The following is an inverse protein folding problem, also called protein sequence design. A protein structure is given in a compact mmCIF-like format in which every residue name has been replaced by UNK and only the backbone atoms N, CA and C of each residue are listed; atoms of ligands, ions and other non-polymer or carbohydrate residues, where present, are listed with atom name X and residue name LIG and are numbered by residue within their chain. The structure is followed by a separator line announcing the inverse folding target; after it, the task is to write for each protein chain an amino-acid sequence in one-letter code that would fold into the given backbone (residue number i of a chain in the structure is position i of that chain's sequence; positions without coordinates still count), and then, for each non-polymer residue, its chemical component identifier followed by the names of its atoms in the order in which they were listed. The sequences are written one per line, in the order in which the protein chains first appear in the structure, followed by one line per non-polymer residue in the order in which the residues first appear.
data_IF_427841305310
#
_entry.id   IF_427841305310
#
_cell.length_a   1.000
_cell.length_b   1.000
_cell.length_c   1.000
_cell.angle_alpha   90.00
_cell.angle_beta   90.00
_cell.angle_gamma   90.00
#
_symmetry.space_group_name_H-M   'P 1'
#
loop_
_entity.id
_entity.type
_entity.pdbx_description
1 polymer ?
#
# COMPACT_ATOMS: atom_id res chain seq x y z
N UNK A 1 2.46 13.30 15.28
CA UNK A 1 1.99 12.69 13.87
C UNK A 1 0.86 11.88 13.90
N UNK A 2 -0.24 11.82 13.20
CA UNK A 2 -1.61 11.14 13.53
C UNK A 2 -1.75 9.88 13.08
N UNK A 3 -2.44 8.97 13.81
CA UNK A 3 -2.40 7.36 12.98
C UNK A 3 -4.20 7.33 12.53
N UNK A 4 -3.21 6.80 11.66
CA UNK A 4 -4.77 6.58 11.07
C UNK A 4 -5.94 5.91 11.74
N UNK A 5 -7.21 6.13 12.12
CA UNK A 5 -8.52 6.00 12.38
C UNK A 5 -8.71 4.71 11.76
N UNK A 6 -9.14 3.60 12.46
CA UNK A 6 -9.84 2.34 12.01
C UNK A 6 -11.18 2.66 11.06
N UNK A 7 -11.33 1.76 10.29
CA UNK A 7 -12.51 1.81 9.46
C UNK A 7 -14.05 1.16 10.51
N UNK A 8 -14.92 1.85 10.01
CA UNK A 8 -15.95 1.43 11.11
C UNK A 8 -16.22 0.03 10.94
N UNK A 9 -15.79 -0.98 9.74
CA UNK A 9 -16.15 -2.01 9.55
C UNK A 9 -14.66 -2.91 9.45
N UNK A 10 -13.92 -2.52 10.57
CA UNK A 10 -12.54 -3.29 10.83
C UNK A 10 -12.48 -4.55 11.26
N UNK A 11 -13.13 -5.19 11.65
CA UNK A 11 -13.28 -6.52 12.03
C UNK A 11 -13.48 -7.64 11.04
N UNK A 12 -15.36 -7.16 9.92
CA UNK A 12 -15.13 -7.70 8.66
C UNK A 12 -13.73 -8.01 7.71
N UNK A 13 -13.47 -5.97 7.61
CA UNK A 13 -12.10 -6.00 7.27
C UNK A 13 -10.79 -7.07 7.01
N UNK A 14 -10.42 -7.24 8.87
CA UNK A 14 -9.47 -8.26 8.89
C UNK A 14 -9.84 -9.74 8.92
N UNK A 15 -10.99 -10.19 8.74
CA UNK A 15 -11.61 -11.03 8.62
C UNK A 15 -11.76 -11.57 7.14
N UNK A 16 -11.68 -10.40 6.31
CA UNK A 16 -11.89 -10.76 4.42
C UNK A 16 -10.00 -10.77 4.23
N UNK A 17 -8.99 -10.09 4.99
CA UNK A 17 -7.52 -10.22 4.94
C UNK A 17 -7.54 -11.76 5.41
N UNK A 18 -7.66 -12.12 6.35
CA UNK A 18 -7.17 -13.40 7.12
C UNK A 18 -8.02 -15.01 5.87
N UNK A 19 -9.00 -14.14 5.38
CA UNK A 19 -9.47 -15.15 4.50
C UNK A 19 -9.10 -15.51 3.18
N UNK A 20 -7.66 -15.24 2.61
CA UNK A 20 -6.80 -14.74 1.89
C UNK A 20 -6.12 -15.58 1.88
N UNK A 21 -5.33 -15.90 3.07
CA UNK A 21 -4.29 -16.83 3.66
C UNK A 21 -2.84 -16.06 2.94
N UNK A 22 -2.91 -14.71 2.94
CA UNK A 22 -1.73 -14.04 2.45
C UNK A 22 -0.53 -13.61 3.08
N UNK A 23 -1.07 -13.44 4.50
CA UNK A 23 0.15 -13.09 5.52
C UNK A 23 0.97 -13.92 5.98
N UNK A 24 1.90 -13.53 6.17
CA UNK A 24 2.98 -14.23 7.02
C UNK A 24 3.72 -15.47 5.72
N UNK A 25 3.05 -15.38 4.24
CA UNK A 25 3.46 -16.41 3.34
C UNK A 25 5.26 -15.81 2.84
N UNK A 26 5.62 -16.73 2.05
CA UNK A 26 6.73 -16.26 0.94
C UNK A 26 6.34 -15.27 0.03
N UNK A 27 7.15 -14.54 -0.49
CA UNK A 27 7.49 -13.73 -1.71
C UNK A 27 6.71 -14.53 -2.85
N UNK A 28 5.80 -14.00 -3.85
CA UNK A 28 5.46 -14.71 -5.14
C UNK A 28 4.96 -13.32 -6.47
N UNK A 29 5.98 -14.44 -7.39
CA UNK A 29 6.30 -13.78 -8.45
C UNK A 29 4.98 -12.64 -9.20
N UNK A 30 3.79 -12.91 -8.23
CA UNK A 30 2.87 -12.09 -9.40
C UNK A 30 2.77 -11.12 -8.50
N UNK A 31 2.99 -10.68 -7.20
CA UNK A 31 2.60 -9.87 -6.76
C UNK A 31 4.07 -8.93 -6.98
N UNK A 32 4.89 -9.47 -7.29
CA UNK A 32 6.78 -8.94 -7.45
C UNK A 32 6.33 -8.32 -8.49
N UNK A 33 5.63 -8.71 -9.80
CA UNK A 33 5.77 -7.91 -11.12
C UNK A 33 4.88 -6.84 -10.80
N UNK A 34 3.90 -6.84 -10.16
CA UNK A 34 3.07 -5.43 -10.21
C UNK A 34 3.89 -4.82 -9.43
N UNK A 35 4.85 -4.99 -8.08
CA UNK A 35 5.48 -3.60 -7.40
C UNK A 35 6.51 -3.42 -8.26
N UNK A 36 7.32 -4.32 -9.12
CA UNK A 36 8.20 -3.92 -9.97
C UNK A 36 7.79 -2.78 -11.11
N UNK A 37 7.28 -3.43 -11.76
CA UNK A 37 6.20 -2.75 -12.84
C UNK A 37 5.76 -0.97 -12.74
N UNK A 38 5.24 -1.26 -11.16
CA UNK A 38 4.78 -0.23 -10.38
C UNK A 38 5.99 0.96 -10.23
N UNK A 39 7.10 0.44 -9.98
CA UNK A 39 8.17 1.26 -9.60
C UNK A 39 9.02 1.59 -10.89
N UNK A 40 9.04 1.06 -11.69
CA UNK A 40 9.17 1.27 -13.00
C UNK A 40 9.18 2.41 -13.74
N UNK A 41 7.56 2.33 -14.09
CA UNK A 41 6.67 2.82 -14.71
C UNK A 41 6.53 4.53 -14.43
N UNK A 42 6.32 4.55 -13.14
CA UNK A 42 6.27 5.82 -12.26
C UNK A 42 7.65 6.50 -11.56
N UNK A 43 8.89 5.59 -11.75
CA UNK A 43 9.91 6.04 -11.62
C UNK A 43 10.25 6.20 -10.02
N UNK A 44 9.79 5.59 -9.29
CA UNK A 44 9.69 5.65 -7.54
C UNK A 44 11.06 4.63 -7.75
N UNK A 45 12.02 4.87 -6.35
CA UNK A 45 12.72 3.94 -6.55
C UNK A 45 12.27 3.36 -5.05
N UNK A 46 10.90 3.28 -4.83
CA UNK A 46 10.11 1.92 -3.55
C UNK A 46 8.82 2.20 -4.44
N UNK A 47 8.34 0.58 -4.35
CA UNK A 47 7.33 0.10 -4.84
C UNK A 47 7.06 -0.62 -3.56
N UNK A 48 5.62 -1.28 -3.28
CA UNK A 48 4.83 -1.84 -2.03
C UNK A 48 3.53 -2.49 -2.82
N UNK A 49 3.47 -3.61 -2.42
CA UNK A 49 1.99 -3.87 -2.23
C UNK A 49 1.95 -4.96 -0.53
N UNK A 50 1.15 -3.71 -0.12
CA UNK A 50 1.07 -3.77 1.29
C UNK A 50 -0.16 -4.14 1.74
N UNK A 51 -0.35 -5.29 2.67
CA UNK A 51 -1.35 -5.74 3.52
C UNK A 51 -1.81 -5.15 5.11
N UNK A 52 -2.67 -4.14 5.14
CA UNK A 52 -3.10 -3.63 6.42
C UNK A 52 -3.67 -4.79 7.29
N UNK A 53 -2.52 -5.57 8.54
CA UNK A 53 -2.99 -6.03 9.77
C UNK A 53 -3.98 -4.99 10.81
N UNK A 54 -3.95 -5.70 11.99
CA UNK A 54 -4.77 -4.81 12.80
C UNK A 54 -3.54 -4.36 13.72
N UNK A 55 -2.17 -4.83 13.59
CA UNK A 55 -1.29 -3.62 14.42
C UNK A 55 -0.16 -3.41 13.50
N UNK A 56 -0.05 -3.81 12.65
CA UNK A 56 1.00 -3.63 11.68
C UNK A 56 0.40 -4.00 9.89
N UNK A 57 1.18 -3.05 9.27
CA UNK A 57 1.15 -3.58 7.56
C UNK A 57 2.64 -4.30 7.19
N UNK A 58 2.23 -5.36 6.94
CA UNK A 58 2.82 -6.33 6.21
C UNK A 58 2.98 -6.33 4.87
N UNK A 59 4.41 -6.26 4.16
CA UNK A 59 4.39 -6.49 2.92
C UNK A 59 4.63 -7.75 1.74
N UNK A 60 3.86 -7.92 1.15
CA UNK A 60 3.79 -9.28 0.30
C UNK A 60 4.77 -9.07 -0.94
N UNK A 61 4.82 -7.63 -1.35
CA UNK A 61 5.61 -7.69 -1.87
C UNK A 61 7.13 -6.26 -1.83
N UNK A 62 8.19 -5.92 -2.32
CA UNK A 62 8.59 -5.13 -2.02
C UNK A 62 10.07 -4.60 -2.97
N UNK A 63 9.71 -3.56 -3.17
CA UNK A 63 10.87 -3.09 -4.06
C UNK A 63 11.81 -1.77 -3.19
N UNK A 64 12.99 -1.85 -3.53
CA UNK A 64 13.95 -0.96 -2.76
C UNK A 64 13.50 0.22 -1.35
N UNK A 65 12.72 -1.61 -0.46
CA UNK A 65 12.94 -1.26 1.00
C UNK A 65 12.90 -2.87 1.74
N UNK A 66 14.33 -2.89 2.51
CA UNK A 66 14.59 -4.36 3.06
C UNK A 66 13.74 -4.56 4.36
N UNK A 67 12.97 -3.42 5.02
CA UNK A 67 11.96 -4.08 6.07
C UNK A 67 10.48 -4.60 4.96
N UNK A 68 10.32 -5.55 6.23
CA UNK A 68 9.10 -6.58 5.94
C UNK A 68 7.79 -6.54 6.30
N UNK A 69 7.84 -5.80 7.02
CA UNK A 69 6.40 -4.87 7.53
C UNK A 69 6.90 -3.59 8.74
N UNK A 70 5.87 -2.84 8.81
CA UNK A 70 6.19 -1.83 10.18
C UNK A 70 5.02 -1.64 10.74
N UNK A 71 4.70 -1.13 11.90
CA UNK A 71 3.92 -0.55 12.36
C UNK A 71 3.00 0.06 11.66
N UNK A 72 1.13 -0.67 11.92
CA UNK A 72 -0.18 0.25 11.29
C UNK A 72 0.23 1.68 12.14
N UNK A 73 0.35 2.02 12.98
CA UNK A 73 0.42 3.48 13.61
C UNK A 73 1.23 4.65 12.86
N UNK A 74 1.99 3.65 12.36
CA UNK A 74 2.88 4.98 11.35
C UNK A 74 2.84 5.04 9.88
N UNK A 75 1.64 3.64 9.24
CA UNK A 75 1.85 3.63 8.26
C UNK A 75 0.64 5.15 7.36
N UNK A 76 1.29 4.92 6.05
CA UNK A 76 1.00 5.66 4.89
C UNK A 76 -0.33 4.78 4.72
N UNK A 77 -0.04 3.61 4.14
CA UNK A 77 -0.81 2.62 3.83
C UNK A 77 -2.71 2.88 5.04
N UNK A 78 -2.21 2.55 5.82
CA UNK A 78 -3.59 2.72 7.08
C UNK A 78 -4.22 3.90 6.52
N UNK A 79 -3.93 5.22 6.41
CA UNK A 79 -5.16 6.30 5.62
C UNK A 79 -5.61 5.97 4.27
N UNK A 80 -4.69 5.16 3.38
CA UNK A 80 -4.97 4.95 2.03
C UNK A 80 -6.22 4.01 2.06
N UNK A 81 -6.53 2.91 3.06
CA UNK A 81 -7.46 2.13 2.88
C UNK A 81 -8.46 2.30 3.36
N UNK A 82 -8.86 3.76 3.97
CA UNK A 82 -10.11 4.77 3.92
C UNK A 82 -10.68 5.60 3.09
N UNK A 83 -10.40 5.42 2.17
CA UNK A 83 -10.21 5.77 0.87
C UNK A 83 -10.74 4.95 -0.43
N UNK A 84 -11.58 5.23 -0.93
CA UNK A 84 -11.84 4.74 -2.53
C UNK A 84 -11.11 5.05 -3.88
N UNK A 85 -10.63 6.37 -3.56
CA UNK A 85 -9.35 6.27 -4.73
C UNK A 85 -7.85 6.17 -4.16
N UNK A 86 -7.25 7.13 -4.84
CA UNK A 86 -5.47 7.13 -4.64
C UNK A 86 -5.90 7.80 -3.66
N UNK A 87 -4.91 7.63 -2.86
CA UNK A 87 -4.66 8.51 -1.74
C UNK A 87 -2.55 9.17 -2.32
N UNK A 88 -2.74 10.48 -2.72
CA UNK A 88 -1.68 11.17 -2.74
C UNK A 88 -1.06 11.73 -1.49
N UNK A 89 0.29 11.83 -1.54
CA UNK A 89 1.26 12.89 -0.28
C UNK A 89 1.80 13.03 -1.18
N UNK A 90 2.56 14.70 -1.54
CA UNK A 90 2.63 15.17 -2.43
C UNK A 90 4.17 15.35 -2.25
N UNK A 91 4.47 15.97 -0.58
CA UNK A 91 5.14 16.14 0.05
C UNK A 91 5.31 15.85 1.65
N UNK A 92 5.54 14.55 2.34
CA UNK A 92 5.05 14.35 3.46
C UNK A 92 5.80 15.26 4.51
N UNK A 93 6.75 16.18 4.52
CA UNK A 93 7.44 16.75 5.20
C UNK A 93 6.54 18.04 5.60
N UNK A 94 5.44 18.19 4.50
CA UNK A 94 4.97 19.54 4.81
C UNK A 94 3.20 18.93 5.23
N UNK A 95 2.89 18.11 5.26
CA UNK A 95 1.97 17.22 5.75
C UNK A 95 1.57 16.80 7.25
N UNK A 96 0.73 17.46 7.56
CA UNK A 96 0.17 17.36 9.18
C UNK A 96 0.04 16.20 9.95
N UNK A 97 -0.27 14.63 8.99
CA UNK A 97 -0.52 13.39 9.19
C UNK A 97 1.03 13.12 10.08
N UNK A 98 1.87 13.66 8.37
CA UNK A 98 2.78 12.61 8.56
C UNK A 98 4.79 13.27 8.99
N UNK A 99 4.30 14.82 8.64
CA UNK A 99 5.69 15.70 9.22
C UNK A 99 6.30 14.99 10.11
N UNK A 100 6.03 14.83 10.99
CA UNK A 100 7.16 13.94 12.63
C UNK A 100 6.55 12.54 12.25
N UNK A 101 6.06 11.67 11.48
CA UNK A 101 6.34 10.66 10.76
C UNK A 101 7.79 9.68 11.18
N UNK A 102 8.16 8.72 11.92
CA UNK A 102 9.59 8.21 11.80
C UNK A 102 10.62 7.92 10.37
N UNK A 103 9.37 7.43 9.43
CA UNK A 103 9.66 7.71 8.28
C UNK A 103 10.09 8.32 7.35
N UNK A 104 9.97 9.53 7.78
CA UNK A 104 9.91 10.94 6.89
C UNK A 104 10.89 11.52 7.64
N UNK A 105 10.96 11.65 8.92
CA UNK A 105 11.87 12.56 9.56
C UNK A 105 13.33 11.51 10.06
N UNK A 106 13.01 10.34 10.06
CA UNK A 106 14.47 9.24 10.06
C UNK A 106 14.09 8.29 8.69
N UNK A 107 15.28 7.50 8.39
CA UNK A 107 15.03 6.44 7.42
C UNK A 107 13.77 6.20 7.15
N UNK A 108 13.47 5.71 5.82
CA UNK A 108 14.26 6.15 4.61
C UNK A 108 13.60 7.98 3.63
N UNK A 109 13.39 8.52 4.55
CA UNK A 109 13.22 10.15 4.48
C UNK A 109 11.77 10.36 3.72
N UNK A 110 11.30 9.82 3.38
CA UNK A 110 9.92 9.67 2.65
C UNK A 110 9.60 11.00 2.29
N UNK A 111 9.53 11.79 0.76
CA UNK A 111 8.48 12.56 1.03
C UNK A 111 6.87 12.48 -0.12
N UNK A 112 7.46 11.63 -1.02
CA UNK A 112 6.58 11.38 -1.58
C UNK A 112 5.48 10.31 -1.53
N UNK A 113 4.48 9.86 -1.10
CA UNK A 113 3.78 8.67 -0.73
C UNK A 113 2.32 8.57 -2.06
N UNK A 114 2.01 7.48 -2.87
CA UNK A 114 1.23 7.41 -3.57
C UNK A 114 0.28 6.08 -3.46
N UNK A 115 -0.75 5.58 -2.73
CA UNK A 115 -1.15 4.43 -2.61
C UNK A 115 -2.51 4.11 -3.01
N UNK A 116 -2.78 2.92 -4.03
CA UNK A 116 -4.05 2.26 -4.53
C UNK A 116 -4.67 1.30 -3.39
N UNK A 117 -5.78 1.82 -2.98
CA UNK A 117 -6.75 0.72 -1.90
C UNK A 117 -6.87 -0.71 -2.90
N UNK A 118 -5.98 -1.34 -1.84
CA UNK A 118 -6.65 -2.76 -2.73
C UNK A 118 -7.60 -3.84 -2.17
N UNK A 119 -8.45 -4.32 -2.84
CA UNK A 119 -10.02 -4.65 -2.45
C UNK A 119 -10.01 -6.55 -1.91
N UNK A 120 -10.32 -7.35 -1.11
CA UNK A 120 -10.45 -8.30 -1.40
C UNK A 120 -11.74 -8.76 -1.67
N UNK A 121 -11.92 -10.06 -2.20
CA UNK A 121 -13.30 -10.71 -2.66
C UNK A 121 -14.64 -10.10 -1.34
N UNK A 122 -15.39 -9.48 -2.22
CA UNK A 122 -16.39 -8.68 -0.92
C UNK A 122 -15.98 -7.14 -0.42
N UNK A 123 -15.45 -6.50 -0.90
CA UNK A 123 -15.24 -5.19 -1.36
C UNK A 123 -14.40 -4.72 -0.30
N UNK A 124 -13.83 -5.17 0.89
CA UNK A 124 -13.33 -4.32 1.91
C UNK A 124 -11.85 -3.97 1.60
N UNK A 125 -11.14 -3.09 2.19
CA UNK A 125 -9.91 -2.23 1.61
C UNK A 125 -8.94 -3.04 2.79
N UNK A 126 -8.10 -3.91 2.10
CA UNK A 126 -7.32 -5.00 2.91
C UNK A 126 -5.96 -4.07 3.07
N UNK A 127 -5.61 -3.51 1.85
CA UNK A 127 -4.34 -3.30 1.97
C UNK A 127 -3.90 -2.68 0.27
N UNK A 128 -2.75 -2.14 0.20
CA UNK A 128 -2.11 -1.26 -1.09
C UNK A 128 -1.16 -1.59 -1.91
N UNK A 129 -1.35 -1.11 -2.85
CA UNK A 129 -0.24 -1.36 -3.78
C UNK A 129 0.19 0.32 -3.62
N UNK A 130 1.18 0.54 -3.45
CA UNK A 130 2.13 1.91 -3.22
C UNK A 130 3.39 2.07 -3.76
N UNK A 131 3.69 3.56 -4.22
CA UNK A 131 5.03 3.84 -4.76
C UNK A 131 5.42 4.84 -3.91
N UNK A 132 6.65 5.15 -3.32
CA UNK A 132 7.24 5.74 -2.12
C UNK A 132 8.78 6.66 -3.21
N UNK A 133 8.69 7.96 -2.48
CA UNK A 133 10.17 8.63 -3.29
C UNK A 133 10.13 9.49 -2.27
N UNK A 134 11.98 9.80 -2.12
CA UNK A 134 12.48 10.73 -1.22
C UNK A 134 13.05 11.77 -1.14
N UNK A 135 12.13 12.63 -2.41
CA UNK A 135 12.01 13.52 -3.00
C UNK A 135 10.52 13.72 -3.76
N UNK A 136 10.10 15.31 -3.19
CA UNK A 136 8.80 15.41 -3.48
C UNK A 136 8.20 15.37 -5.16
N UNK A 137 6.94 15.01 -5.21
CA UNK A 137 6.15 14.38 -6.23
C UNK A 137 4.74 15.07 -6.96
N UNK A 138 4.72 15.23 -8.21
CA UNK A 138 3.26 15.00 -7.96
C UNK A 138 2.89 14.39 -9.44
N UNK A 139 1.93 13.44 -8.79
CA UNK A 139 1.13 12.53 -9.95
C UNK A 139 0.31 13.24 -11.21
N UNK A 140 0.78 13.23 -12.43
CA UNK A 140 -0.41 13.32 -13.66
C UNK A 140 -1.40 12.40 -13.65
N UNK A 141 -1.87 12.97 -14.70
CA UNK A 141 -3.23 12.18 -15.23
C UNK A 141 -2.61 10.36 -16.06
N UNK A 142 -1.89 10.76 -16.47
CA UNK A 142 -1.28 9.09 -17.15
C UNK A 142 -0.82 8.35 -15.85
N UNK A 143 0.32 9.14 -14.82
CA UNK A 143 0.78 8.15 -13.83
C UNK A 143 -0.40 7.65 -13.16
N UNK A 144 -1.77 8.55 -12.69
CA UNK A 144 -2.77 8.19 -11.68
C UNK A 144 -3.12 7.01 -12.67
N UNK A 145 -3.83 6.86 -14.03
CA UNK A 145 -3.81 5.88 -14.39
C UNK A 145 -3.45 4.44 -14.63
N UNK A 146 -1.91 4.81 -14.48
CA UNK A 146 -0.84 3.43 -14.37
C UNK A 146 -1.47 2.58 -13.12
N UNK A 147 -1.50 3.79 -12.36
CA UNK A 147 -1.50 3.34 -10.45
C UNK A 147 -2.93 2.41 -10.49
N UNK A 148 -3.97 3.30 -11.21
CA UNK A 148 -5.84 2.31 -10.72
C UNK A 148 -5.34 1.22 -11.66
N UNK A 149 -4.87 1.50 -12.82
CA UNK A 149 -4.82 -0.27 -13.53
C UNK A 149 -4.16 -1.11 -13.47
N UNK A 150 -2.68 -0.12 -12.54
CA UNK A 150 -2.67 -1.95 -11.59
C UNK A 150 -3.16 -2.61 -10.55
N UNK A 151 -3.66 -1.09 -10.01
CA UNK A 151 -4.64 -1.71 -8.89
C UNK A 151 -5.96 -2.90 -9.25
N UNK A 152 -5.97 -2.25 -9.98
CA UNK A 152 -7.10 -3.53 -11.00
C UNK A 152 -7.05 -4.84 -11.11
N UNK A 153 -5.77 -4.74 -11.42
CA UNK A 153 -4.91 -6.12 -11.56
C UNK A 153 -4.39 -6.99 -10.45
N UNK A 154 -4.30 -6.26 -9.71
CA UNK A 154 -4.07 -6.80 -7.92
C UNK A 154 -5.08 -7.14 -7.49
N UNK A 155 -6.05 -6.00 -7.25
CA UNK A 155 -7.84 -6.79 -7.04
C UNK A 155 -7.62 -8.22 -7.70
N UNK A 156 -8.11 -8.42 -8.99
CA UNK A 156 -8.03 -9.49 -9.91
C UNK A 156 -7.23 -10.62 -9.58
N UNK A 157 -6.09 -10.40 -9.32
CA UNK A 157 -5.01 -11.61 -8.50
C UNK A 157 -5.10 -11.93 -7.27
N UNK A 158 -5.83 -10.73 -6.34
CA UNK A 158 -6.01 -11.20 -4.98
C UNK A 158 -7.83 -12.33 -5.16
N UNK A 159 -8.68 -12.30 -6.28
CA UNK A 159 -9.67 -12.59 -6.19
C UNK A 159 -9.45 -14.31 -6.99
N UNK A 160 -8.63 -14.10 -7.41
CA UNK A 160 -7.94 -15.73 -8.45
C UNK A 160 -7.41 -16.18 -7.66
N UNK A 161 -7.60 -16.69 -6.66
CA UNK A 161 -7.09 -17.42 -5.02
C UNK A 161 -8.21 -18.12 -5.08
N UNK A 162 -9.28 -17.84 -4.94
CA UNK A 162 -10.49 -18.57 -5.13
C UNK A 162 -10.21 -20.15 -5.96
N UNK A 163 -9.19 -20.30 -6.56
CA UNK A 163 -9.67 -21.77 -7.62
C UNK A 163 -8.96 -22.31 -7.90
N UNK A 164 -7.81 -22.97 -7.23
CA UNK A 164 -6.95 -23.60 -7.52
C UNK A 164 -7.03 -24.61 -5.83
N UNK A 165 -7.77 -25.48 -5.70
CA UNK A 165 -8.12 -26.71 -5.22
C UNK A 165 -8.13 -27.83 -6.12
#
# INVERSE_FOLDING_TARGET
MTPAPLPADEDERLNALRALLLLDTPPEERFDRLARFAAEQLGTPIALLTLVDGQRQWFKSRVGLDATETPREISFCGHAILKDELFVVEDASSDPRFSDNPLVTGDPHIRFYAGAPLSAPGGHHIGTLCVIDTVPRTLGRVERSILDALRRLANETLAGQEGEE
#
